data_IF_207284120796
#
_entry.id   IF_207284120796
#
_cell.length_a   1.000
_cell.length_b   1.000
_cell.length_c   1.000
_cell.angle_alpha   90.00
_cell.angle_beta   90.00
_cell.angle_gamma   90.00
#
_symmetry.space_group_name_H-M   'P 1'
#
loop_
_entity.id
_entity.type
_entity.pdbx_description
1 polymer ?
#
# COMPACT_ATOMS: atom_id res chain seq x y z
N UNK A 1 -11.54 -8.87 4.62
CA UNK A 1 -10.99 -10.82 4.58
C UNK A 1 -10.04 -11.20 3.72
N UNK A 2 -10.88 -11.37 2.41
CA UNK A 2 -10.17 -11.58 0.70
C UNK A 2 -8.82 -10.80 0.69
N UNK A 3 -9.53 -9.10 0.65
CA UNK A 3 -8.17 -8.63 0.79
C UNK A 3 -6.80 -8.62 1.49
N UNK A 4 -7.26 -8.85 2.79
CA UNK A 4 -5.85 -9.20 3.44
C UNK A 4 -5.69 -10.89 3.88
N UNK A 5 -6.36 -11.89 3.34
CA UNK A 5 -5.93 -13.21 2.27
C UNK A 5 -4.84 -12.91 1.44
N UNK A 6 -5.60 -12.00 0.52
CA UNK A 6 -4.45 -12.30 -0.95
C UNK A 6 -2.93 -11.32 -0.50
N UNK A 7 -2.72 -9.95 0.17
CA UNK A 7 -1.81 -9.75 0.93
C UNK A 7 -0.72 -10.69 1.65
N UNK A 8 -1.90 -11.48 2.43
CA UNK A 8 -0.86 -12.39 2.76
C UNK A 8 0.16 -13.46 2.15
N UNK A 9 -1.07 -13.97 0.91
CA UNK A 9 -0.48 -15.17 0.05
C UNK A 9 0.93 -14.17 -0.82
N UNK A 10 0.52 -12.84 -1.35
CA UNK A 10 1.67 -12.43 -2.16
C UNK A 10 2.67 -12.06 -1.48
N UNK A 11 2.25 -11.83 -0.08
CA UNK A 11 4.34 -11.60 0.88
C UNK A 11 4.47 -13.30 0.51
N UNK A 12 3.90 -14.04 0.78
CA UNK A 12 4.71 -15.49 0.99
C UNK A 12 5.09 -15.91 -0.45
N UNK A 13 4.58 -16.02 -1.53
CA UNK A 13 4.76 -16.13 -3.16
C UNK A 13 5.78 -15.24 -3.55
N UNK A 14 6.01 -13.57 -2.76
CA UNK A 14 7.28 -12.89 -3.18
C UNK A 14 8.37 -13.90 -2.00
N UNK A 15 8.45 -13.91 -0.66
CA UNK A 15 9.67 -14.42 -0.24
C UNK A 15 9.49 -16.16 -1.01
N UNK A 16 8.94 -16.86 -1.39
CA UNK A 16 9.12 -18.33 -2.13
C UNK A 16 9.88 -17.81 -3.72
N UNK A 17 9.51 -16.85 -4.25
CA UNK A 17 10.27 -16.17 -5.35
C UNK A 17 11.91 -15.84 -5.15
N UNK A 18 11.72 -14.74 -3.91
CA UNK A 18 13.32 -14.41 -3.59
C UNK A 18 13.94 -15.69 -3.23
N UNK A 19 13.76 -16.68 -2.78
CA UNK A 19 14.47 -18.15 -1.76
C UNK A 19 14.92 -18.74 -2.88
N UNK A 20 13.94 -19.22 -4.03
CA UNK A 20 14.06 -19.95 -5.18
C UNK A 20 15.36 -19.66 -6.58
N UNK A 21 15.10 -18.28 -6.55
CA UNK A 21 15.35 -17.10 -7.83
C UNK A 21 16.46 -16.37 -7.64
N UNK A 22 16.71 -16.50 -6.50
CA UNK A 22 17.82 -14.83 -6.06
C UNK A 22 17.58 -13.49 -6.84
N UNK A 23 16.32 -13.35 -7.52
CA UNK A 23 15.54 -12.14 -8.18
C UNK A 23 15.94 -10.62 -7.38
N UNK A 24 16.64 -10.12 -7.88
CA UNK A 24 16.65 -8.62 -7.61
C UNK A 24 15.49 -8.05 -6.97
N UNK A 25 15.32 -7.27 -6.19
CA UNK A 25 14.07 -6.81 -5.84
C UNK A 25 13.76 -5.63 -6.69
N UNK A 26 14.41 -5.45 -7.49
CA UNK A 26 13.95 -3.99 -8.47
C UNK A 26 13.34 -4.82 -9.59
N UNK A 27 13.48 -5.96 -10.20
CA UNK A 27 13.19 -6.60 -11.23
C UNK A 27 11.35 -7.18 -10.77
N UNK A 28 11.42 -7.45 -9.53
CA UNK A 28 9.82 -8.09 -9.16
C UNK A 28 9.19 -6.84 -8.89
N UNK A 29 9.86 -5.57 -8.11
CA UNK A 29 8.75 -4.52 -8.42
C UNK A 29 8.29 -4.11 -9.90
N UNK A 30 9.34 -3.50 -10.62
CA UNK A 30 8.95 -3.65 -12.20
C UNK A 30 7.78 -4.38 -13.11
N UNK A 31 8.07 -5.86 -12.39
CA UNK A 31 7.26 -6.71 -13.59
C UNK A 31 5.51 -6.97 -12.59
N UNK A 32 5.83 -6.46 -11.53
CA UNK A 32 4.86 -6.35 -10.49
C UNK A 32 3.55 -4.99 -11.13
N UNK A 33 4.27 -4.13 -11.69
CA UNK A 33 3.76 -2.93 -11.64
C UNK A 33 3.50 -2.52 -13.61
N UNK A 34 4.40 -3.46 -14.04
CA UNK A 34 4.00 -3.79 -15.67
C UNK A 34 2.79 -4.45 -15.60
N UNK A 35 2.21 -5.31 -15.08
CA UNK A 35 0.88 -6.06 -15.13
C UNK A 35 0.02 -5.44 -14.35
N UNK A 36 0.23 -4.60 -13.19
CA UNK A 36 -1.21 -3.75 -12.70
C UNK A 36 -1.33 -2.80 -13.69
N UNK A 37 -0.94 -1.76 -14.12
CA UNK A 37 -0.91 -1.33 -15.44
C UNK A 37 -1.76 -1.75 -16.58
N UNK A 38 -1.34 -2.83 -16.93
CA UNK A 38 -2.17 -3.88 -18.00
C UNK A 38 -3.42 -4.25 -17.53
N UNK A 39 -3.38 -4.42 -16.43
CA UNK A 39 -4.82 -4.91 -15.80
C UNK A 39 -5.33 -3.89 -15.52
N UNK A 40 -5.68 -2.28 -14.91
CA UNK A 40 -5.75 -1.13 -15.03
C UNK A 40 -6.25 -0.73 -16.40
N UNK A 41 -5.23 -0.92 -17.27
CA UNK A 41 -5.67 -0.34 -18.28
C UNK A 41 -7.03 -0.61 -19.19
N UNK A 42 -7.07 -2.19 -19.10
CA UNK A 42 -8.17 -2.95 -19.87
C UNK A 42 -9.15 -2.51 -18.88
N UNK A 43 -9.60 -2.11 -17.67
CA UNK A 43 -10.47 -1.86 -16.69
C UNK A 43 -10.78 -0.37 -17.07
N UNK A 44 -10.01 0.33 -17.59
CA UNK A 44 -10.36 2.22 -17.78
C UNK A 44 -10.67 2.13 -19.44
N UNK A 45 -10.37 0.99 -20.29
CA UNK A 45 -11.24 1.07 -21.68
C UNK A 45 -12.67 0.03 -21.32
N UNK A 46 -12.64 -0.53 -20.57
CA UNK A 46 -14.25 -0.90 -20.65
C UNK A 46 -14.95 -0.24 -19.80
N UNK A 47 -14.95 0.25 -18.75
CA UNK A 47 -15.44 0.96 -17.97
C UNK A 47 -15.81 2.74 -18.49
N UNK A 48 -14.70 2.59 -19.77
CA UNK A 48 -14.54 3.93 -20.49
C UNK A 48 -14.65 5.36 -20.05
N UNK A 49 -14.14 5.27 -18.25
CA UNK A 49 -14.10 6.61 -17.87
C UNK A 49 -12.71 7.67 -18.16
N UNK A 50 -12.01 7.17 -19.13
CA UNK A 50 -10.64 8.01 -19.55
C UNK A 50 -11.44 9.45 -19.86
N UNK A 51 -12.45 9.37 -21.14
CA UNK A 51 -13.36 10.70 -21.21
C UNK A 51 -13.50 11.43 -20.29
N UNK A 52 -13.77 11.03 -18.78
CA UNK A 52 -14.71 11.26 -17.42
C UNK A 52 -13.35 12.33 -17.03
N UNK A 53 -12.17 11.47 -17.00
CA UNK A 53 -10.91 12.15 -16.30
C UNK A 53 -10.45 13.22 -17.27
N UNK A 54 -10.83 13.04 -18.83
CA UNK A 54 -10.02 14.44 -19.67
C UNK A 54 -11.12 15.04 -19.49
N UNK A 55 -12.28 15.93 -19.22
CA UNK A 55 -12.93 16.16 -18.75
C UNK A 55 -12.75 17.25 -17.76
N UNK A 56 -12.55 16.07 -16.35
CA UNK A 56 -12.36 16.31 -15.10
C UNK A 56 -10.82 17.18 -15.12
N UNK A 57 -9.89 16.56 -15.64
CA UNK A 57 -8.65 17.54 -15.82
C UNK A 57 -8.09 18.71 -16.64
N UNK A 58 -8.92 18.64 -17.53
CA UNK A 58 -9.52 20.04 -18.23
C UNK A 58 -9.65 21.42 -17.27
N UNK A 59 -10.77 20.86 -16.41
CA UNK A 59 -11.22 21.82 -15.74
C UNK A 59 -10.62 21.89 -14.56
N UNK A 60 -9.69 21.21 -14.25
CA UNK A 60 -9.08 21.16 -12.99
C UNK A 60 -7.13 21.01 -13.19
N UNK A 61 -6.90 21.87 -13.57
CA UNK A 61 -5.13 21.56 -14.09
C UNK A 61 -4.15 21.14 -13.04
N UNK A 62 -4.39 21.77 -11.88
CA UNK A 62 -4.14 21.64 -10.65
C UNK A 62 -3.69 20.22 -10.17
N UNK A 63 -5.12 19.27 -10.17
CA UNK A 63 -4.83 17.98 -10.13
C UNK A 63 -3.92 17.18 -10.69
N UNK A 64 -3.04 17.39 -11.61
CA UNK A 64 -2.14 17.18 -12.27
C UNK A 64 -0.53 16.50 -11.26
N UNK A 65 -0.54 17.88 -10.97
CA UNK A 65 0.81 18.07 -10.48
C UNK A 65 0.49 17.33 -8.51
N UNK A 66 -0.86 17.57 -8.27
CA UNK A 66 -1.24 17.20 -7.26
C UNK A 66 -0.91 15.30 -6.87
N UNK A 67 -1.24 14.91 -8.26
CA UNK A 67 -1.60 12.92 -8.36
C UNK A 67 0.04 12.86 -9.05
N UNK A 68 1.06 13.38 -9.97
CA UNK A 68 2.35 13.39 -9.68
C UNK A 68 3.63 13.78 -8.43
N UNK A 69 2.76 14.25 -7.85
CA UNK A 69 3.59 14.46 -6.13
C UNK A 69 3.22 13.11 -5.76
N UNK A 70 1.87 12.93 -5.85
CA UNK A 70 1.19 11.63 -4.83
C UNK A 70 1.93 10.63 -5.71
N UNK A 71 1.53 10.18 -6.94
CA UNK A 71 2.44 9.32 -7.57
C UNK A 71 3.93 9.41 -7.49
N UNK A 72 5.03 9.76 -7.41
CA UNK A 72 6.33 9.87 -6.87
C UNK A 72 6.38 9.13 -5.45
N UNK A 73 5.69 10.10 -4.56
CA UNK A 73 5.60 9.50 -3.31
C UNK A 73 5.19 8.12 -2.96
N UNK A 74 4.03 7.82 -3.89
CA UNK A 74 3.95 6.59 -3.60
C UNK A 74 5.06 5.43 -3.78
N UNK A 75 5.77 5.83 -5.53
CA UNK A 75 6.90 4.91 -6.02
C UNK A 75 7.63 4.84 -4.90
N UNK A 76 8.52 5.94 -4.46
CA UNK A 76 9.14 5.74 -3.39
C UNK A 76 8.49 5.10 -1.93
N UNK A 77 7.51 5.31 -1.82
CA UNK A 77 6.88 3.98 -0.52
C UNK A 77 7.16 2.45 -0.77
N UNK A 78 6.90 2.21 -2.43
CA UNK A 78 6.84 1.16 -2.67
C UNK A 78 7.49 0.57 -2.93
N UNK A 79 8.96 1.12 -3.16
CA UNK A 79 10.58 0.75 -3.55
C UNK A 79 11.24 0.57 -2.29
N UNK A 80 10.85 1.44 -0.88
CA UNK A 80 11.04 0.83 0.21
C UNK A 80 10.48 -0.54 0.59
N UNK A 81 9.05 -0.74 0.50
CA UNK A 81 8.65 -2.00 1.08
C UNK A 81 9.14 -2.54 0.04
N UNK A 82 9.54 -3.49 -1.19
CA UNK A 82 10.31 -4.11 -1.83
C UNK A 82 11.84 -4.14 -1.44
N UNK A 83 12.46 -3.07 -0.96
CA UNK A 83 13.28 -3.05 -0.24
C UNK A 83 13.63 -4.11 0.88
N UNK A 84 12.56 -3.54 1.88
CA UNK A 84 12.53 -4.10 2.98
C UNK A 84 12.08 -5.58 3.58
N UNK A 85 11.39 -6.10 1.81
CA UNK A 85 10.99 -7.32 1.97
C UNK A 85 12.00 -8.06 1.18
N UNK A 86 12.99 -7.69 0.17
CA UNK A 86 13.98 -8.21 -0.31
C UNK A 86 15.22 -8.35 0.39
N UNK A 87 15.78 -7.63 1.30
CA UNK A 87 16.80 -7.28 2.86
C UNK A 87 16.04 -7.91 4.06
N UNK A 88 14.58 -8.01 4.21
CA UNK A 88 14.96 -8.95 6.09
C UNK A 88 13.27 -9.18 5.76
N UNK A 89 12.70 -9.68 4.61
CA UNK A 89 11.46 -10.51 3.95
C UNK A 89 10.35 -9.75 4.56
N UNK A 90 9.45 -10.68 4.11
CA UNK A 90 7.75 -10.10 4.42
C UNK A 90 7.19 -9.35 5.72
N UNK A 91 7.44 -10.70 6.55
CA UNK A 91 7.33 -10.54 8.11
C UNK A 91 7.63 -9.21 8.54
N UNK A 92 8.80 -8.69 8.87
CA UNK A 92 9.11 -7.30 9.26
C UNK A 92 8.69 -5.84 8.70
N UNK A 93 8.09 -6.40 7.25
CA UNK A 93 7.60 -5.26 6.67
C UNK A 93 6.47 -4.92 7.14
N UNK A 94 5.75 -6.08 7.50
CA UNK A 94 3.93 -6.21 8.01
C UNK A 94 4.03 -5.14 9.20
N UNK A 95 4.85 -5.62 9.93
CA UNK A 95 5.25 -5.45 11.99
C UNK A 95 5.53 -4.06 11.41
N UNK A 96 6.58 -3.44 10.82
CA UNK A 96 6.54 -1.98 10.50
C UNK A 96 5.21 -1.13 9.89
N UNK A 97 4.28 -1.35 8.91
CA UNK A 97 3.31 -0.97 7.98
C UNK A 97 2.06 -0.88 9.34
N UNK A 98 2.21 -1.93 10.24
CA UNK A 98 1.69 -1.97 11.16
C UNK A 98 1.69 -0.83 12.25
N UNK A 99 3.03 -0.97 12.71
CA UNK A 99 3.21 -0.03 13.93
C UNK A 99 2.89 1.27 13.18
N UNK A 100 3.36 1.32 11.60
CA UNK A 100 3.07 3.16 11.07
C UNK A 100 1.59 3.07 11.40
N UNK A 101 0.82 2.60 10.82
CA UNK A 101 -0.72 2.51 10.83
C UNK A 101 -0.94 2.57 12.23
N UNK A 102 -0.84 2.25 13.23
CA UNK A 102 -1.44 2.28 14.73
C UNK A 102 -0.51 3.96 15.44
N UNK A 103 0.37 4.46 14.73
CA UNK A 103 0.83 5.63 15.36
C UNK A 103 -0.07 6.53 14.75
N UNK A 104 -0.58 6.37 13.38
CA UNK A 104 -1.58 7.29 12.74
C UNK A 104 -2.64 7.48 13.49
N UNK A 105 -2.76 6.24 13.51
CA UNK A 105 -4.59 6.23 14.34
C UNK A 105 -4.57 6.82 16.14
N UNK A 106 -3.43 6.33 16.95
CA UNK A 106 -3.44 7.02 17.92
C UNK A 106 -3.39 8.72 17.56
N UNK A 107 -2.22 9.33 16.98
CA UNK A 107 -2.13 10.89 16.42
C UNK A 107 -3.05 11.02 16.25
N UNK A 108 -4.11 10.79 15.51
CA UNK A 108 -5.41 11.11 15.09
C UNK A 108 -6.03 11.40 16.33
N UNK A 109 -6.69 10.49 17.01
CA UNK A 109 -7.22 10.09 18.32
C UNK A 109 -7.31 11.30 19.17
N UNK A 110 -5.19 11.77 19.29
CA UNK A 110 -4.83 12.84 20.27
C UNK A 110 -5.15 13.93 19.64
N UNK A 111 -5.04 14.39 18.01
CA UNK A 111 -5.47 15.41 17.74
C UNK A 111 -6.59 15.83 17.28
N UNK A 112 -7.50 14.58 16.93
CA UNK A 112 -9.07 15.34 16.72
C UNK A 112 -10.02 14.97 18.02
N UNK A 113 -9.35 14.92 19.23
CA UNK A 113 -9.91 14.81 20.80
C UNK A 113 -11.32 13.62 20.71
N UNK A 114 -11.27 12.69 19.94
CA UNK A 114 -12.32 11.75 19.57
C UNK A 114 -12.35 10.86 21.12
N UNK A 115 -13.19 10.42 21.63
CA UNK A 115 -13.41 9.95 22.67
C UNK A 115 -13.01 8.65 22.46
N UNK A 116 -12.45 7.84 22.28
CA UNK A 116 -12.63 6.54 21.98
C UNK A 116 -13.25 5.34 23.54
N UNK A 117 -14.17 4.70 23.14
CA UNK A 117 -15.07 4.00 24.03
C UNK A 117 -13.58 2.89 24.66
N UNK A 118 -13.53 2.49 26.15
CA UNK A 118 -12.80 1.73 27.08
C UNK A 118 -12.87 0.62 26.37
N UNK A 119 -13.87 -0.22 25.44
CA UNK A 119 -13.50 -1.37 24.61
C UNK A 119 -12.57 -1.36 23.21
N UNK A 120 -12.34 -0.42 22.54
CA UNK A 120 -11.41 0.42 21.76
C UNK A 120 -10.06 0.29 22.12
N UNK A 121 -9.78 0.76 23.09
CA UNK A 121 -8.80 1.13 24.30
C UNK A 121 -8.35 -0.63 24.36
N UNK A 122 -9.05 -1.37 25.16
CA UNK A 122 -9.08 -3.01 25.31
C UNK A 122 -8.30 -3.14 24.10
N UNK A 123 -9.15 -3.43 23.07
CA UNK A 123 -8.97 -4.03 21.51
C UNK A 123 -7.29 -3.33 21.15
N UNK A 124 -7.12 -1.96 21.02
CA UNK A 124 -6.24 -1.71 21.20
C UNK A 124 -4.43 -2.47 21.79
N UNK A 125 -4.84 -2.13 23.14
CA UNK A 125 -3.66 -2.58 24.15
C UNK A 125 -3.50 -3.91 23.72
N UNK A 126 -5.00 -5.24 23.32
CA UNK A 126 -4.74 -6.44 23.22
C UNK A 126 -4.30 -6.93 21.56
N UNK A 127 -3.99 -5.84 20.67
CA UNK A 127 -3.10 -5.62 19.55
C UNK A 127 -1.59 -5.24 19.47
N UNK A 128 -1.72 -4.83 20.85
CA UNK A 128 -0.29 -4.70 21.18
C UNK A 128 0.85 -5.64 21.58
N UNK A 129 -0.15 -6.23 22.61
CA UNK A 129 0.63 -7.52 23.51
C UNK A 129 0.76 -9.10 22.02
N UNK A 130 0.04 -8.75 20.98
CA UNK A 130 0.32 -10.33 20.09
C UNK A 130 1.28 -9.47 18.86
N UNK A 131 1.85 -8.41 18.33
CA UNK A 131 2.85 -8.32 18.18
C UNK A 131 4.46 -7.79 18.51
#
# INVERSE_FOLDING_TARGET
>A
LLSLTMDGLTGAVQERMISESKTKSGHMMLNMNLYSIGYLAVALLVTGEIFTFASFVHRYPEVLTKMLIFSICSALGQFFIFLMVSDFGPLPCSVVTTTRKFFTVLGSVILFGNTLLPRQWAGTAFVFSGM
#
